data_IF_676911500816
#
_entry.id   IF_676911500816
#
_cell.length_a   1.000
_cell.length_b   1.000
_cell.length_c   1.000
_cell.angle_alpha   90.00
_cell.angle_beta   90.00
_cell.angle_gamma   90.00
#
_symmetry.space_group_name_H-M   'P 1'
#
loop_
_entity.id
_entity.type
_entity.pdbx_description
1 polymer ?
#
# COMPACT_ATOMS: atom_id res chain seq x y z
N UNK A 1 29.94 19.55 -4.96
CA UNK A 1 28.78 18.67 -4.12
C UNK A 1 28.42 17.48 -4.71
N UNK A 2 28.94 16.18 -4.52
CA UNK A 2 28.40 14.75 -4.86
C UNK A 2 26.70 14.97 -5.04
N UNK A 3 26.58 14.58 -6.22
CA UNK A 3 24.58 13.93 -6.45
C UNK A 3 24.28 13.23 -5.37
N UNK A 4 24.53 12.34 -4.90
CA UNK A 4 24.30 11.90 -2.89
C UNK A 4 23.64 13.43 -2.36
N UNK A 5 24.44 14.04 -2.33
CA UNK A 5 24.23 15.21 -0.82
C UNK A 5 23.42 16.17 -1.52
N UNK A 6 22.95 16.17 -2.82
CA UNK A 6 22.23 17.27 -3.27
C UNK A 6 20.80 16.45 -3.29
N UNK A 7 20.72 15.25 -3.28
CA UNK A 7 19.55 14.37 -3.39
C UNK A 7 18.98 14.17 -1.42
N UNK A 8 20.01 14.03 -0.63
CA UNK A 8 20.12 14.16 0.74
C UNK A 8 19.45 15.88 0.90
N UNK A 9 19.90 16.72 0.09
CA UNK A 9 19.77 18.14 0.78
C UNK A 9 18.29 18.13 0.30
N UNK A 10 17.38 17.64 -0.77
CA UNK A 10 16.36 17.63 -1.49
C UNK A 10 15.40 16.88 -0.96
N UNK A 11 15.67 15.78 -0.52
CA UNK A 11 14.60 15.19 -0.06
C UNK A 11 14.15 15.93 1.70
N UNK A 12 15.01 16.35 2.33
CA UNK A 12 14.94 17.20 3.74
C UNK A 12 13.81 18.82 3.09
N UNK A 13 13.88 19.00 2.14
CA UNK A 13 13.10 19.92 1.64
C UNK A 13 11.97 19.56 1.28
N UNK A 14 11.78 18.46 0.70
CA UNK A 14 10.67 17.81 0.29
C UNK A 14 10.55 18.27 -1.07
N UNK A 15 11.22 18.67 -1.72
CA UNK A 15 11.29 19.00 -3.01
C UNK A 15 11.94 17.44 -4.03
N UNK A 16 11.19 16.90 -4.55
CA UNK A 16 11.59 15.74 -5.46
C UNK A 16 12.19 16.22 -6.54
N UNK A 17 13.27 16.12 -7.07
CA UNK A 17 13.40 16.24 -8.24
C UNK A 17 12.34 16.03 -9.58
N UNK A 18 11.71 16.73 -10.02
CA UNK A 18 11.11 15.85 -11.53
C UNK A 18 11.88 15.61 -12.35
N UNK A 19 12.85 15.80 -12.63
CA UNK A 19 14.08 15.58 -13.20
C UNK A 19 14.63 14.03 -13.32
N UNK A 20 14.19 13.20 -12.42
CA UNK A 20 14.81 11.85 -12.28
C UNK A 20 13.89 10.46 -12.45
N UNK A 21 12.71 11.14 -13.30
CA UNK A 21 12.20 9.65 -13.37
C UNK A 21 11.48 9.65 -14.95
N UNK A 22 11.95 10.10 -16.03
CA UNK A 22 11.82 10.52 -17.38
C UNK A 22 11.06 9.10 -18.15
N UNK A 23 11.62 7.54 -17.40
CA UNK A 23 11.04 6.21 -17.40
C UNK A 23 9.88 6.41 -17.25
N UNK A 24 9.03 7.23 -16.17
CA UNK A 24 7.78 6.94 -16.22
C UNK A 24 7.01 7.68 -16.89
N UNK A 25 7.37 8.71 -17.70
CA UNK A 25 6.45 9.00 -18.99
C UNK A 25 6.27 8.52 -19.97
N UNK A 26 6.64 7.40 -19.93
CA UNK A 26 6.51 6.39 -21.33
C UNK A 26 5.26 5.40 -21.10
N UNK A 27 4.54 5.25 -21.96
CA UNK A 27 3.33 4.88 -22.50
C UNK A 27 3.56 3.51 -21.44
N UNK A 28 2.19 2.73 -21.43
CA UNK A 28 1.93 1.35 -20.65
C UNK A 28 2.61 0.74 -22.05
N UNK A 29 3.28 -0.36 -21.42
CA UNK A 29 3.84 -1.65 -22.48
C UNK A 29 2.41 -2.20 -22.94
N UNK A 30 3.22 -2.77 -24.28
CA UNK A 30 1.75 -3.67 -24.84
C UNK A 30 1.18 -4.83 -24.39
N UNK A 31 -0.15 -4.46 -24.28
CA UNK A 31 -1.24 -5.59 -23.71
C UNK A 31 -1.40 -5.05 -21.79
N UNK A 32 -0.61 -3.71 -21.52
CA UNK A 32 -0.73 -3.81 -20.49
C UNK A 32 -2.01 -3.54 -19.54
N UNK A 33 -2.05 -2.97 -18.38
CA UNK A 33 -3.29 -2.65 -17.57
C UNK A 33 -3.07 -1.05 -17.64
N UNK A 34 -4.44 -0.81 -17.83
CA UNK A 34 -5.23 0.72 -18.04
C UNK A 34 -5.99 0.93 -16.98
N UNK A 35 -6.78 -0.02 -16.26
CA UNK A 35 -7.96 0.31 -15.59
C UNK A 35 -7.44 0.69 -13.96
N UNK A 36 -7.98 0.51 -12.85
CA UNK A 36 -7.86 1.24 -11.71
C UNK A 36 -6.56 0.34 -11.00
N UNK A 37 -6.17 0.99 -9.85
CA UNK A 37 -5.16 0.94 -9.71
C UNK A 37 -4.87 1.19 -7.67
N UNK A 38 -4.38 0.09 -7.33
CA UNK A 38 -4.68 0.17 -5.66
C UNK A 38 -3.56 -0.22 -5.01
N UNK A 39 -3.30 0.81 -4.45
CA UNK A 39 -1.97 0.81 -3.49
C UNK A 39 -2.17 0.90 -1.63
N UNK A 40 -1.77 0.01 -1.14
CA UNK A 40 -1.92 -0.48 0.02
C UNK A 40 -0.81 -0.13 0.89
N UNK A 41 -0.36 0.43 1.94
CA UNK A 41 0.62 1.13 3.01
C UNK A 41 -0.04 0.15 4.24
N UNK A 42 1.20 -0.05 4.86
CA UNK A 42 0.63 -1.07 6.12
C UNK A 42 1.78 -0.39 7.14
N UNK A 43 1.17 0.14 7.80
CA UNK A 43 2.30 1.36 9.00
C UNK A 43 2.34 -0.28 10.59
N UNK A 44 3.42 -1.06 10.10
CA UNK A 44 3.25 -1.85 11.06
C UNK A 44 4.10 -1.64 12.70
N UNK A 45 3.31 -2.05 13.18
CA UNK A 45 3.65 -2.25 14.85
C UNK A 45 2.59 -1.54 15.47
N UNK A 46 1.75 -0.55 14.78
CA UNK A 46 0.20 0.02 15.84
C UNK A 46 0.77 1.04 15.85
N UNK A 47 0.38 2.22 14.57
CA UNK A 47 0.66 3.47 14.61
C UNK A 47 -0.18 4.43 15.83
N UNK A 48 -0.34 5.21 16.13
CA UNK A 48 -0.57 6.83 17.26
C UNK A 48 -1.17 7.28 16.50
N UNK A 49 -2.65 7.14 16.59
CA UNK A 49 -3.75 7.97 16.06
C UNK A 49 -3.95 8.99 16.53
N UNK A 50 -3.78 9.06 17.98
CA UNK A 50 -3.88 10.68 18.90
C UNK A 50 -2.70 11.62 18.46
N UNK A 51 -1.39 11.06 17.48
CA UNK A 51 -0.44 12.10 17.47
C UNK A 51 -0.53 11.91 15.84
N UNK A 52 -1.46 11.25 14.55
CA UNK A 52 -1.78 11.79 13.53
C UNK A 52 -3.21 11.93 13.24
N UNK A 53 -3.92 11.39 12.97
CA UNK A 53 -5.23 11.44 12.36
C UNK A 53 -6.80 11.38 12.97
N UNK A 54 -6.55 11.21 14.52
CA UNK A 54 -7.48 11.31 15.71
C UNK A 54 -7.22 11.74 16.45
N UNK A 55 -6.38 13.01 16.93
CA UNK A 55 -5.85 13.94 17.88
C UNK A 55 -6.41 14.03 19.18
N UNK A 56 -6.50 13.81 20.30
CA UNK A 56 -6.42 13.94 21.64
C UNK A 56 -5.57 14.94 22.43
N UNK A 57 -6.45 15.90 23.05
CA UNK A 57 -5.55 16.86 23.63
C UNK A 57 -5.27 16.36 25.34
N UNK A 58 -4.53 17.22 26.09
CA UNK A 58 -4.95 16.87 27.31
C UNK A 58 -5.93 17.21 27.97
N UNK A 59 -6.30 16.36 29.07
CA UNK A 59 -7.45 16.94 29.91
C UNK A 59 -7.02 17.40 31.71
N UNK A 60 -7.35 18.65 31.87
CA UNK A 60 -6.39 18.66 33.36
C UNK A 60 -7.22 17.39 34.62
N UNK A 61 -5.99 17.25 34.87
CA UNK A 61 -6.39 16.24 36.13
C UNK A 61 -6.11 14.76 35.82
N UNK A 62 -5.86 14.28 34.80
CA UNK A 62 -5.76 13.35 33.59
C UNK A 62 -4.60 13.01 33.85
N UNK A 63 -3.95 11.88 33.01
CA UNK A 63 -2.53 11.91 32.77
C UNK A 63 -2.00 11.74 31.21
N UNK A 64 -1.75 12.42 31.05
CA UNK A 64 -1.21 13.33 29.50
C UNK A 64 -1.38 11.97 28.79
N UNK A 65 -1.90 12.28 27.55
CA UNK A 65 -2.08 12.16 26.01
C UNK A 65 -0.80 12.00 25.34
N UNK A 66 -0.89 13.41 25.14
CA UNK A 66 0.41 13.60 24.24
C UNK A 66 1.03 14.80 24.78
N UNK A 67 1.98 15.13 24.13
CA UNK A 67 3.40 15.96 24.62
C UNK A 67 2.76 17.32 23.59
N UNK A 68 2.72 17.12 22.59
CA UNK A 68 2.18 18.13 21.65
C UNK A 68 1.10 19.37 22.20
N UNK A 69 0.43 18.02 23.04
CA UNK A 69 -0.90 19.40 23.50
C UNK A 69 -1.29 20.65 24.68
N UNK A 70 0.20 20.39 25.35
CA UNK A 70 0.76 20.96 26.34
C UNK A 70 0.91 22.59 25.86
N UNK A 71 1.48 22.90 24.11
CA UNK A 71 1.85 23.91 23.74
C UNK A 71 0.95 24.21 22.26
N UNK A 72 0.49 23.26 21.96
CA UNK A 72 0.08 23.18 20.01
C UNK A 72 -1.58 22.74 20.23
N UNK A 73 -2.22 23.39 19.03
CA UNK A 73 -4.09 22.72 18.87
C UNK A 73 -3.62 21.72 17.70
N UNK A 74 -4.68 21.06 17.90
CA UNK A 74 -4.75 20.36 16.49
C UNK A 74 -5.13 21.27 15.29
N UNK A 75 -4.22 20.51 14.17
CA UNK A 75 -4.81 21.20 13.10
C UNK A 75 -6.01 20.61 12.74
N UNK A 76 -6.73 21.69 11.79
CA UNK A 76 -7.53 21.76 11.01
C UNK A 76 -7.65 22.43 9.88
N UNK A 77 -7.95 21.32 8.99
CA UNK A 77 -7.85 21.87 7.04
C UNK A 77 -9.23 21.16 6.53
N UNK A 78 -10.31 22.04 5.80
CA UNK A 78 -11.35 22.03 5.68
C UNK A 78 -12.15 20.72 6.49
N UNK A 79 -12.23 19.92 6.19
CA UNK A 79 -13.24 18.86 7.34
C UNK A 79 -12.39 17.89 7.58
N UNK A 80 -11.14 17.99 8.08
CA UNK A 80 -10.03 16.95 8.44
C UNK A 80 -9.06 17.36 9.99
N UNK A 81 -9.22 16.49 10.73
CA UNK A 81 -8.47 17.41 11.98
C UNK A 81 -6.80 15.99 12.21
N UNK A 82 -5.86 16.83 12.18
CA UNK A 82 -4.47 16.22 12.43
C UNK A 82 -3.83 16.76 13.93
N UNK A 83 -3.04 15.41 14.47
CA UNK A 83 -2.25 16.43 15.31
C UNK A 83 -1.07 17.24 14.67
N UNK A 84 -0.40 18.16 15.46
CA UNK A 84 0.41 19.11 15.09
C UNK A 84 1.72 18.71 15.54
N UNK A 85 1.85 16.94 15.12
CA UNK A 85 3.40 15.92 15.37
C UNK A 85 3.79 15.51 13.90
N UNK A 86 5.24 15.74 14.29
CA UNK A 86 6.10 15.65 12.61
C UNK A 86 5.90 16.29 11.83
N UNK A 87 5.32 16.19 10.62
CA UNK A 87 4.96 16.95 9.44
C UNK A 87 3.38 17.48 9.38
N UNK A 88 3.06 16.68 10.05
CA UNK A 88 1.39 16.28 9.83
C UNK A 88 0.70 17.74 9.03
N UNK A 89 0.89 19.06 9.57
CA UNK A 89 0.51 20.36 9.20
C UNK A 89 0.64 20.64 7.51
N UNK A 90 1.92 19.96 7.43
CA UNK A 90 2.25 20.00 5.66
C UNK A 90 1.52 19.06 5.10
N UNK A 91 1.55 17.90 5.18
CA UNK A 91 0.77 16.62 4.74
C UNK A 91 -0.47 17.08 4.80
N UNK A 92 -1.43 17.65 5.77
CA UNK A 92 -3.17 17.99 5.80
C UNK A 92 -3.30 18.81 5.28
N UNK A 93 -2.39 19.97 5.07
CA UNK A 93 -2.56 21.70 3.75
C UNK A 93 -2.49 20.55 2.87
N UNK A 94 -1.46 19.83 2.20
CA UNK A 94 -1.52 19.73 0.76
C UNK A 94 -2.57 18.54 0.28
N UNK A 95 -2.87 17.56 1.10
CA UNK A 95 -3.28 16.33 0.86
C UNK A 95 -4.96 16.43 1.27
N UNK A 96 -5.28 17.27 2.19
CA UNK A 96 -6.81 17.11 2.97
C UNK A 96 -7.84 17.01 1.83
N UNK A 97 -7.97 17.61 0.74
CA UNK A 97 -8.96 17.55 0.32
C UNK A 97 -9.05 15.80 -1.22
N UNK A 98 -8.07 15.36 -0.53
CA UNK A 98 -7.99 14.09 -1.20
C UNK A 98 -8.23 12.33 -0.45
N UNK A 99 -8.21 13.26 0.82
CA UNK A 99 -8.58 12.16 1.96
C UNK A 99 -9.62 12.23 2.21
N UNK A 100 -10.14 10.62 2.93
CA UNK A 100 -11.04 10.43 4.02
C UNK A 100 -10.40 9.84 5.39
N UNK A 101 -10.56 10.29 6.17
CA UNK A 101 -10.28 9.43 7.69
C UNK A 101 -11.52 8.86 7.98
N UNK A 102 -11.26 7.58 8.54
CA UNK A 102 -12.42 6.35 9.19
C UNK A 102 -11.38 6.50 10.77
N UNK A 103 -11.97 6.95 11.64
CA UNK A 103 -11.80 7.13 13.06
C UNK A 103 -12.79 6.17 13.77
N UNK A 104 -12.41 5.62 14.96
CA UNK A 104 -12.43 4.54 15.94
C UNK A 104 -13.06 3.53 15.58
N UNK A 105 -12.45 2.58 14.63
CA UNK A 105 -12.63 1.13 13.93
C UNK A 105 -12.21 0.46 15.08
N UNK A 106 -12.77 -0.32 15.76
CA UNK A 106 -12.50 -1.51 16.20
C UNK A 106 -11.70 -2.61 15.84
N UNK A 107 -10.40 -2.90 15.83
CA UNK A 107 -9.73 -4.06 15.76
C UNK A 107 -10.18 -5.33 16.30
N UNK A 108 -10.47 -4.98 17.60
CA UNK A 108 -10.93 -6.44 18.28
C UNK A 108 -9.68 -6.72 19.33
N UNK A 109 -8.74 -6.22 18.87
CA UNK A 109 -7.25 -7.23 19.04
C UNK A 109 -6.22 -6.28 19.79
N UNK A 110 -5.32 -6.68 20.52
CA UNK A 110 -3.92 -5.88 20.60
C UNK A 110 -2.90 -6.86 20.19
N UNK A 111 -3.06 -8.02 19.63
CA UNK A 111 -2.10 -8.81 18.82
C UNK A 111 -1.87 -8.10 17.06
N UNK A 112 -0.22 -8.24 17.18
CA UNK A 112 -0.04 -7.53 15.57
C UNK A 112 -0.46 -8.93 14.47
N UNK A 113 0.02 -9.92 15.00
CA UNK A 113 -0.20 -10.66 13.44
C UNK A 113 -1.82 -11.05 13.38
N UNK A 114 -3.37 -10.94 14.30
CA UNK A 114 -4.22 -10.95 14.48
C UNK A 114 -4.87 -9.58 13.61
N UNK A 115 -4.19 -8.32 14.49
CA UNK A 115 -4.38 -7.11 13.68
C UNK A 115 -4.12 -6.63 12.22
N UNK A 116 -3.18 -7.11 11.88
CA UNK A 116 -2.41 -7.43 10.46
C UNK A 116 -3.42 -8.33 9.95
N UNK A 117 -3.80 -9.25 9.75
CA UNK A 117 -4.89 -10.22 8.82
C UNK A 117 -6.25 -9.13 9.32
N UNK A 118 -6.98 -8.84 10.59
CA UNK A 118 -8.19 -8.38 10.47
C UNK A 118 -8.24 -7.06 9.82
N UNK A 119 -6.85 -6.10 9.81
CA UNK A 119 -7.29 -4.76 9.04
C UNK A 119 -6.88 -5.20 7.59
N UNK A 120 -6.58 -5.97 7.41
CA UNK A 120 -6.36 -6.25 5.55
C UNK A 120 -7.21 -7.28 4.74
N UNK A 121 -7.93 -7.99 5.68
CA UNK A 121 -9.06 -8.90 4.90
C UNK A 121 -10.33 -8.68 5.51
N UNK A 122 -10.50 -7.62 6.38
CA UNK A 122 -11.94 -7.35 6.91
C UNK A 122 -12.06 -8.55 7.95
N UNK A 123 -11.57 -9.47 8.53
CA UNK A 123 -11.65 -10.51 8.75
C UNK A 123 -10.98 -11.03 10.32
N UNK A 124 -11.56 -10.91 11.57
CA UNK A 124 -10.13 -11.57 12.36
C UNK A 124 -10.23 -13.36 12.16
N UNK A 125 -9.79 -13.99 11.40
CA UNK A 125 -9.95 -15.16 11.13
C UNK A 125 -9.28 -15.62 9.95
N UNK A 126 -8.24 -16.06 9.47
CA UNK A 126 -7.61 -17.39 8.30
C UNK A 126 -9.35 -17.11 6.91
N UNK A 127 -8.85 -17.18 6.09
CA UNK A 127 -9.24 -17.70 4.57
C UNK A 127 -10.45 -16.26 4.18
N UNK A 128 -9.83 -15.40 4.32
CA UNK A 128 -10.02 -14.38 3.29
C UNK A 128 -8.93 -13.45 2.54
N UNK A 129 -9.01 -13.16 1.51
CA UNK A 129 -7.93 -12.36 0.64
C UNK A 129 -7.62 -11.14 1.21
N UNK A 130 -6.26 -10.51 1.08
CA UNK A 130 -5.89 -9.28 1.35
C UNK A 130 -6.92 -8.69 0.42
N UNK A 131 -7.24 -7.39 0.25
CA UNK A 131 -7.99 -6.20 -0.38
C UNK A 131 -7.55 -6.67 -1.84
N UNK A 132 -6.09 -6.25 -1.90
CA UNK A 132 -5.50 -5.68 -2.97
C UNK A 132 -5.30 -6.84 -3.94
N UNK A 133 -5.15 -8.10 -2.89
CA UNK A 133 -5.06 -9.48 -4.07
C UNK A 133 -6.24 -10.03 -4.94
N UNK A 134 -7.32 -9.69 -4.14
CA UNK A 134 -9.18 -9.57 -4.39
C UNK A 134 -9.22 -8.69 -5.69
N UNK A 135 -9.00 -7.42 -5.63
CA UNK A 135 -8.36 -6.40 -6.20
C UNK A 135 -7.76 -6.60 -7.52
N UNK A 136 -6.93 -7.35 -7.17
CA UNK A 136 -5.74 -7.65 -8.44
C UNK A 136 -6.20 -8.77 -9.78
N UNK A 137 -6.84 -10.12 -8.86
CA UNK A 137 -7.50 -11.14 -9.24
C UNK A 137 -9.21 -10.41 -10.15
N UNK A 138 -9.41 -9.26 -9.90
CA UNK A 138 -10.87 -9.13 -10.14
C UNK A 138 -10.37 -8.04 -11.98
N UNK A 139 -9.27 -6.83 -11.58
CA UNK A 139 -9.11 -6.06 -12.39
C UNK A 139 -8.05 -6.18 -13.56
N UNK A 140 -7.06 -7.17 -13.21
CA UNK A 140 -5.70 -8.15 -13.97
C UNK A 140 -5.50 -8.89 -13.68
N UNK A 141 -6.22 -10.14 -13.74
CA UNK A 141 -5.98 -11.67 -13.90
C UNK A 141 -5.00 -11.89 -14.67
N UNK A 142 -4.48 -11.41 -15.96
CA UNK A 142 -3.47 -12.15 -16.71
C UNK A 142 -2.31 -11.00 -16.82
N UNK A 143 -2.12 -9.99 -15.78
CA UNK A 143 -1.04 -9.31 -16.07
C UNK A 143 -0.08 -9.78 -15.44
N UNK A 144 1.12 -9.79 -15.64
CA UNK A 144 2.44 -11.02 -14.81
C UNK A 144 2.90 -10.50 -13.73
N UNK A 145 2.21 -9.59 -13.17
CA UNK A 145 2.73 -8.83 -11.82
C UNK A 145 1.40 -8.27 -11.24
N UNK A 146 0.53 -8.90 -11.45
CA UNK A 146 -1.10 -8.40 -11.11
C UNK A 146 -0.81 -7.91 -9.77
N UNK A 147 -0.51 -8.55 -8.73
CA UNK A 147 -0.25 -8.15 -7.14
C UNK A 147 0.97 -8.22 -6.85
N UNK A 148 1.92 -7.11 -6.32
CA UNK A 148 3.18 -6.90 -6.03
C UNK A 148 2.95 -6.62 -4.48
N UNK A 149 3.67 -7.86 -3.72
CA UNK A 149 4.06 -7.44 -2.47
C UNK A 149 5.45 -7.31 -1.69
N UNK A 150 5.04 -6.01 -0.88
CA UNK A 150 6.64 -5.88 -0.30
C UNK A 150 6.81 -6.36 1.63
N UNK A 151 4.88 -6.36 2.06
CA UNK A 151 5.44 -7.06 3.46
C UNK A 151 3.66 -6.90 3.70
N UNK A 152 3.59 -7.18 5.07
CA UNK A 152 2.30 -6.69 5.75
C UNK A 152 1.41 -8.17 5.09
N UNK A 153 -0.02 -7.81 5.48
CA UNK A 153 -0.89 -9.25 4.87
C UNK A 153 -0.78 -9.41 3.48
N UNK A 154 -0.33 -10.59 3.01
CA UNK A 154 -0.58 -11.02 1.33
C UNK A 154 -1.06 -12.29 0.81
N UNK A 155 -2.56 -12.98 1.76
CA UNK A 155 -3.00 -13.87 1.66
C UNK A 155 -3.42 -13.77 0.18
N UNK A 156 -3.56 -14.49 -0.75
CA UNK A 156 -4.59 -14.71 -1.89
C UNK A 156 -5.86 -15.35 -2.34
N UNK A 157 -5.64 -16.15 -0.97
CA UNK A 157 -7.07 -17.48 -0.95
C UNK A 157 -7.00 -18.12 -2.32
N UNK A 158 -5.66 -18.49 -2.82
CA UNK A 158 -5.47 -18.69 -4.33
C UNK A 158 -6.68 -18.17 -5.22
N UNK A 159 -6.86 -16.73 -5.35
CA UNK A 159 -7.23 -16.02 -6.12
C UNK A 159 -6.42 -15.86 -7.70
N UNK A 160 -4.93 -15.51 -6.91
CA UNK A 160 -4.01 -14.69 -7.96
C UNK A 160 -3.08 -15.00 -7.47
N UNK A 161 -1.34 -15.19 -8.30
CA UNK A 161 -0.17 -15.41 -8.26
C UNK A 161 -0.06 -13.89 -7.86
N UNK A 162 1.17 -13.55 -6.71
CA UNK A 162 1.64 -12.53 -6.41
C UNK A 162 2.92 -12.49 -6.33
N UNK A 163 3.59 -11.42 -6.70
CA UNK A 163 5.28 -11.06 -6.70
C UNK A 163 5.20 -10.67 -5.11
N UNK A 164 6.51 -11.60 -4.53
CA UNK A 164 6.51 -10.91 -3.20
C UNK A 164 8.49 -10.83 -3.18
N UNK A 165 7.97 -9.78 -2.72
CA UNK A 165 9.85 -8.60 -2.89
C UNK A 165 10.05 -9.00 -1.40
N UNK A 166 9.92 -9.18 0.25
CA UNK A 166 9.86 -8.89 1.09
C UNK A 166 10.39 -7.50 1.65
N UNK A 167 10.16 -6.85 0.82
CA UNK A 167 10.65 -5.36 1.77
C UNK A 167 12.37 -5.02 0.97
N UNK A 168 12.39 -5.77 0.04
CA UNK A 168 13.63 -5.34 -0.80
C UNK A 168 13.17 -5.47 -2.83
N UNK A 169 13.13 -4.33 -2.70
CA UNK A 169 12.87 -3.47 -3.97
C UNK A 169 14.17 -3.79 -5.14
N UNK A 170 14.85 -4.09 -4.29
CA UNK A 170 16.26 -4.67 -5.87
C UNK A 170 16.03 -5.86 -6.01
N UNK A 171 15.27 -6.98 -5.47
CA UNK A 171 14.87 -8.05 -6.03
C UNK A 171 14.05 -8.03 -7.69
N UNK A 172 13.35 -7.62 -7.74
CA UNK A 172 12.42 -6.88 -8.93
C UNK A 172 13.66 -7.08 -9.99
N UNK A 173 14.28 -7.01 -10.26
CA UNK A 173 15.55 -7.11 -11.16
C UNK A 173 15.86 -8.28 -11.54
N UNK A 174 15.53 -9.35 -10.68
CA UNK A 174 16.17 -10.53 -10.71
C UNK A 174 14.69 -11.12 -11.71
N UNK A 175 13.93 -11.17 -11.30
CA UNK A 175 12.57 -11.18 -12.12
C UNK A 175 12.26 -11.10 -13.68
N UNK A 176 12.85 -9.07 -13.52
CA UNK A 176 12.91 -8.85 -15.13
C UNK A 176 13.55 -9.34 -16.21
N UNK A 177 15.01 -8.97 -15.59
CA UNK A 177 16.45 -9.43 -16.51
C UNK A 177 16.98 -10.95 -15.77
N UNK A 178 16.33 -12.41 -15.38
CA UNK A 178 17.13 -13.51 -14.77
C UNK A 178 17.93 -14.37 -15.57
N UNK A 179 18.55 -13.13 -16.85
CA UNK A 179 19.59 -13.80 -17.46
C UNK A 179 21.08 -12.82 -17.31
N UNK A 180 20.68 -12.03 -16.76
CA UNK A 180 21.89 -11.56 -16.53
C UNK A 180 22.46 -11.46 -14.96
N UNK A 181 23.72 -11.23 -14.97
CA UNK A 181 24.80 -11.76 -13.86
C UNK A 181 24.66 -10.22 -12.87
N UNK A 182 24.50 -10.96 -12.03
CA UNK A 182 24.37 -9.96 -10.47
C UNK A 182 22.76 -9.25 -10.78
N UNK A 183 22.62 -7.96 -9.69
CA UNK A 183 22.07 -7.53 -9.71
C UNK A 183 21.34 -6.22 -10.48
N UNK A 184 20.83 -6.20 -11.02
CA UNK A 184 20.20 -5.23 -12.35
C UNK A 184 19.87 -3.60 -11.89
N UNK A 185 19.93 -3.49 -10.74
CA UNK A 185 19.91 -2.48 -9.99
C UNK A 185 20.89 -1.81 -9.05
N UNK A 186 21.55 -2.44 -8.69
CA UNK A 186 22.43 -2.11 -7.14
C UNK A 186 24.23 -2.92 -7.51
N UNK A 187 23.94 -3.79 -8.15
CA UNK A 187 25.29 -4.61 -8.64
C UNK A 187 25.41 -5.69 -9.87
N UNK A 188 25.11 -5.33 -11.38
CA UNK A 188 25.19 -5.71 -12.45
C UNK A 188 26.94 -6.36 -12.53
N UNK A 189 26.78 -7.77 -12.58
CA UNK A 189 28.45 -7.64 -13.59
C UNK A 189 28.18 -7.00 -14.94
N UNK A 190 29.83 -6.35 -15.04
CA UNK A 190 30.55 -5.68 -16.09
C UNK A 190 31.95 -6.89 -16.46
N UNK A 191 31.55 -6.92 -18.04
CA UNK A 191 33.15 -7.29 -18.15
C UNK A 191 32.99 -6.40 -19.54
N UNK A 192 34.20 -5.30 -19.56
CA UNK A 192 34.95 -5.07 -20.69
C UNK A 192 33.89 -3.73 -21.06
N UNK A 193 32.98 -3.44 -20.04
CA UNK A 193 32.11 -2.10 -19.84
C UNK A 193 30.79 -2.88 -20.26
N UNK A 194 30.39 -4.26 -20.27
CA UNK A 194 29.21 -4.95 -21.02
C UNK A 194 28.35 -5.30 -20.05
N UNK A 195 27.33 -5.45 -19.84
CA UNK A 195 26.56 -6.52 -18.84
C UNK A 195 26.96 -8.31 -18.70
N UNK A 196 27.07 -8.73 -18.29
CA UNK A 196 27.44 -10.16 -18.44
C UNK A 196 26.02 -11.09 -18.40
N UNK A 197 25.82 -12.03 -19.11
CA UNK A 197 24.66 -12.69 -19.22
C UNK A 197 24.99 -14.15 -18.79
N UNK A 198 24.22 -14.86 -18.41
CA UNK A 198 24.03 -16.10 -18.17
C UNK A 198 24.16 -17.02 -19.06
N UNK A 199 23.58 -17.03 -20.41
CA UNK A 199 23.39 -17.10 -21.47
C UNK A 199 23.18 -16.35 -22.77
N UNK A 200 23.86 -16.62 -23.42
CA UNK A 200 23.76 -15.81 -24.87
C UNK A 200 22.48 -15.76 -25.73
N UNK A 201 22.22 -14.35 -26.48
CA UNK A 201 21.15 -14.48 -27.74
C UNK A 201 20.23 -15.37 -28.24
N UNK A 202 21.59 -16.29 -28.70
CA UNK A 202 21.31 -17.37 -29.55
C UNK A 202 20.85 -18.52 -29.09
N UNK A 203 21.30 -19.23 -27.50
CA UNK A 203 20.75 -19.96 -26.75
C UNK A 203 19.57 -19.99 -26.30
N UNK A 204 18.66 -18.20 -25.88
CA UNK A 204 18.03 -18.06 -25.60
C UNK A 204 16.42 -18.40 -26.62
N UNK A 205 17.24 -17.72 -27.56
CA UNK A 205 16.47 -18.24 -28.85
C UNK A 205 15.99 -19.33 -29.62
N UNK A 206 17.06 -20.52 -29.10
CA UNK A 206 16.97 -21.90 -29.34
C UNK A 206 15.52 -22.22 -28.11
N UNK A 207 16.36 -22.41 -27.13
CA UNK A 207 15.57 -21.78 -25.82
C UNK A 207 13.50 -22.27 -25.99
N UNK A 208 13.80 -20.34 -26.75
CA UNK A 208 12.12 -20.28 -27.19
C UNK A 208 11.85 -21.08 -27.92
N UNK A 209 11.99 -21.22 -29.12
CA UNK A 209 11.82 -21.98 -30.47
C UNK A 209 11.13 -23.28 -29.86
N UNK A 210 12.36 -24.14 -28.70
CA UNK A 210 12.09 -25.75 -28.28
C UNK A 210 10.59 -25.02 -27.42
N UNK A 211 10.60 -23.92 -26.51
CA UNK A 211 9.76 -24.19 -25.96
C UNK A 211 8.24 -24.09 -27.14
N UNK A 212 8.12 -22.85 -27.40
CA UNK A 212 7.15 -22.97 -28.53
C UNK A 212 6.74 -24.35 -29.05
N UNK A 213 7.48 -25.28 -29.76
CA UNK A 213 7.55 -26.03 -30.55
C UNK A 213 6.57 -27.24 -29.29
N UNK A 214 7.25 -26.85 -27.72
CA UNK A 214 6.44 -28.23 -27.10
C UNK A 214 5.13 -27.52 -27.11
N UNK A 215 4.88 -26.50 -26.51
CA UNK A 215 3.90 -25.58 -26.17
C UNK A 215 2.58 -26.00 -27.38
N UNK A 216 2.95 -25.65 -28.50
CA UNK A 216 2.10 -26.56 -29.29
C UNK A 216 1.70 -28.09 -29.61
N UNK A 217 2.78 -28.38 -29.66
CA UNK A 217 2.63 -30.17 -29.91
C UNK A 217 1.56 -30.40 -28.27
N UNK A 218 1.43 -29.93 -27.17
CA UNK A 218 0.54 -30.22 -26.15
C UNK A 218 -0.37 -29.57 -26.41
N UNK A 219 -0.88 -28.57 -27.29
CA UNK A 219 -2.03 -28.02 -27.24
C UNK A 219 -2.74 -28.80 -28.77
N UNK A 220 -2.25 -29.55 -29.50
CA UNK A 220 -2.89 -30.20 -30.59
C UNK A 220 -2.61 -31.61 -30.10
N UNK A 221 -2.92 -31.82 -28.34
CA UNK A 221 -3.11 -33.57 -28.45
C UNK A 221 -4.91 -33.57 -28.09
N UNK A 222 -5.50 -32.22 -28.08
CA UNK A 222 -6.66 -32.34 -28.11
C UNK A 222 -8.03 -33.00 -26.63
N UNK A 223 -7.50 -33.77 -25.78
CA UNK A 223 -8.28 -34.13 -24.88
C UNK A 223 -6.81 -34.00 -23.65
N UNK A 224 -6.60 -33.32 -23.01
CA UNK A 224 -6.24 -33.11 -21.54
C UNK A 224 -7.04 -33.13 -20.53
N UNK A 225 -6.39 -33.84 -19.48
CA UNK A 225 -7.25 -33.76 -17.94
C UNK A 225 -7.10 -32.73 -17.60
N UNK A 226 -8.37 -32.13 -16.82
CA UNK A 226 -8.52 -31.12 -16.41
C UNK A 226 -7.55 -30.00 -15.94
N UNK A 227 -6.55 -30.79 -15.19
CA UNK A 227 -5.18 -30.37 -14.07
C UNK A 227 -4.37 -30.32 -15.29
N UNK A 228 -4.08 -30.76 -16.10
CA UNK A 228 -3.32 -30.83 -17.43
C UNK A 228 -3.31 -29.63 -18.16
N UNK A 229 -4.97 -29.51 -18.75
CA UNK A 229 -5.40 -28.15 -18.82
C UNK A 229 -4.80 -26.90 -18.42
N UNK A 230 -5.08 -26.97 -16.96
CA UNK A 230 -4.94 -25.77 -16.19
C UNK A 230 -3.76 -25.18 -15.93
N UNK A 231 -2.60 -26.49 -16.29
CA UNK A 231 -1.33 -26.66 -16.22
C UNK A 231 -0.76 -25.77 -17.44
N UNK A 232 -0.98 -26.18 -18.47
CA UNK A 232 -0.97 -25.54 -19.71
C UNK A 232 -1.55 -24.29 -19.87
N UNK A 233 -2.55 -23.92 -19.62
CA UNK A 233 -3.25 -22.16 -19.50
C UNK A 233 -1.82 -21.70 -18.65
N UNK A 234 -1.46 -21.41 -17.42
CA UNK A 234 -0.81 -21.05 -16.60
C UNK A 234 0.87 -21.13 -17.49
N UNK A 235 1.27 -22.01 -17.94
CA UNK A 235 2.26 -22.09 -18.88
C UNK A 235 2.26 -21.14 -19.99
N UNK A 236 1.40 -21.57 -20.34
CA UNK A 236 1.31 -20.24 -21.86
C UNK A 236 1.03 -18.77 -21.45
N UNK A 237 -0.15 -18.66 -20.19
CA UNK A 237 -0.18 -17.35 -19.35
C UNK A 237 1.50 -16.80 -18.98
N UNK A 238 2.40 -17.37 -18.07
CA UNK A 238 3.86 -17.34 -18.27
C UNK A 238 4.71 -16.40 -19.22
N UNK A 239 4.17 -17.58 -20.38
CA UNK A 239 5.23 -17.47 -21.54
C UNK A 239 4.69 -15.93 -22.13
N UNK A 240 3.68 -15.84 -22.50
CA UNK A 240 3.08 -14.02 -22.46
C UNK A 240 3.63 -13.16 -21.52
N UNK A 241 3.77 -13.53 -20.73
CA UNK A 241 4.23 -12.33 -20.03
C UNK A 241 5.80 -11.96 -19.57
N UNK A 242 6.22 -12.81 -20.27
CA UNK A 242 7.83 -12.17 -20.52
C UNK A 242 8.23 -10.94 -21.33
N UNK A 243 7.57 -11.41 -22.28
CA UNK A 243 7.27 -9.54 -23.14
C UNK A 243 7.45 -8.51 -22.44
N UNK A 244 6.29 -7.95 -21.77
CA UNK A 244 5.87 -7.52 -20.77
C UNK A 244 7.05 -6.70 -19.73
N UNK A 245 7.20 -8.15 -19.22
CA UNK A 245 8.16 -8.06 -18.16
C UNK A 245 9.54 -7.64 -17.93
N UNK A 246 10.39 -7.78 -19.94
CA UNK A 246 11.11 -7.38 -20.31
C UNK A 246 10.89 -5.79 -20.18
N UNK A 247 10.21 -5.18 -20.98
CA UNK A 247 9.91 -4.21 -21.32
C UNK A 247 9.60 -3.21 -20.18
N UNK A 248 8.98 -3.99 -18.82
CA UNK A 248 9.20 -3.15 -17.16
C UNK A 248 10.41 -2.73 -17.11
N UNK A 249 12.01 -3.58 -17.37
CA UNK A 249 12.95 -3.42 -17.18
C UNK A 249 13.21 -1.92 -17.10
N UNK A 250 12.86 -1.49 -18.75
CA UNK A 250 13.10 0.57 -18.64
C UNK A 250 12.25 1.23 -17.82
N UNK A 251 11.87 0.69 -17.33
CA UNK A 251 10.58 1.74 -16.15
C UNK A 251 11.23 1.78 -14.56
N UNK A 252 12.18 0.63 -14.65
CA UNK A 252 12.60 0.67 -13.13
C UNK A 252 13.43 1.74 -12.92
N UNK A 253 13.82 2.05 -11.88
CA UNK A 253 14.79 3.29 -11.69
C UNK A 253 16.29 2.89 -11.41
N UNK A 254 17.38 3.63 -12.19
CA UNK A 254 18.28 3.44 -12.18
C UNK A 254 19.24 3.26 -10.46
N UNK A 255 20.08 2.36 -10.47
CA UNK A 255 20.58 2.16 -8.88
C UNK A 255 21.12 3.60 -8.18
N UNK A 256 21.26 4.42 -9.00
CA UNK A 256 21.86 5.70 -8.20
C UNK A 256 20.73 6.58 -8.06
N UNK A 257 19.65 6.58 -8.75
CA UNK A 257 17.79 6.92 -8.38
C UNK A 257 17.07 6.37 -7.50
N UNK A 258 17.49 5.02 -7.19
CA UNK A 258 16.78 4.40 -5.94
C UNK A 258 16.87 5.34 -4.80
N UNK A 259 15.96 5.54 -3.92
CA UNK A 259 15.70 6.45 -2.53
C UNK A 259 16.79 5.18 -1.63
N UNK A 260 18.24 5.34 -1.16
CA UNK A 260 18.37 4.80 -0.11
C UNK A 260 17.00 4.15 1.23
N UNK A 261 17.28 2.97 1.78
CA UNK A 261 17.14 3.11 3.32
C UNK A 261 17.44 4.03 3.89
N UNK A 262 16.46 4.82 4.71
CA UNK A 262 15.91 6.10 5.62
C UNK A 262 17.27 5.88 6.66
N UNK A 263 17.87 6.54 7.22
CA UNK A 263 18.93 6.36 8.28
C UNK A 263 18.49 6.69 9.47
N UNK A 264 17.40 7.24 9.94
CA UNK A 264 16.78 7.14 11.18
C UNK A 264 15.67 5.75 11.53
N UNK A 265 14.90 5.91 10.56
CA UNK A 265 14.15 4.83 10.66
C UNK A 265 14.20 3.34 10.09
N UNK A 266 15.71 3.27 9.27
CA UNK A 266 15.74 1.90 9.09
C UNK A 266 14.83 1.59 7.64
N UNK A 267 13.79 2.27 7.28
CA UNK A 267 12.36 1.74 6.45
C UNK A 267 13.42 2.17 4.76
N UNK A 268 12.66 1.46 3.89
CA UNK A 268 13.34 1.19 2.39
C UNK A 268 12.19 1.67 1.75
N UNK A 269 10.86 2.44 2.81
CA UNK A 269 9.66 2.73 2.14
C UNK A 269 9.45 3.32 0.83
N UNK A 270 10.36 4.44 0.65
CA UNK A 270 10.24 5.31 -0.43
C UNK A 270 10.91 4.49 -1.83
N UNK A 271 11.84 3.44 -1.57
CA UNK A 271 12.23 2.42 -2.51
C UNK A 271 11.13 1.69 -3.54
N UNK A 272 10.19 1.01 -2.22
CA UNK A 272 9.28 0.17 -2.53
C UNK A 272 7.74 0.88 -3.48
N UNK A 273 7.84 1.96 -2.99
CA UNK A 273 7.00 3.09 -3.57
C UNK A 273 7.58 3.31 -5.10
N UNK A 274 8.92 3.76 -5.44
CA UNK A 274 9.40 3.98 -6.46
C UNK A 274 8.77 2.37 -7.76
N UNK A 275 9.84 1.06 -6.93
CA UNK A 275 9.36 0.14 -7.43
C UNK A 275 7.47 -0.04 -8.01
N UNK A 276 6.81 -0.05 -6.83
CA UNK A 276 5.60 0.28 -7.27
C UNK A 276 5.11 1.24 -8.34
N UNK A 277 5.03 2.04 -7.97
CA UNK A 277 4.92 3.15 -9.35
C UNK A 277 5.77 2.65 -10.36
N UNK A 278 6.70 2.04 -10.55
CA UNK A 278 6.95 1.82 -12.19
C UNK A 278 6.61 0.64 -12.73
N UNK A 279 5.82 -0.26 -11.49
CA UNK A 279 4.90 -1.23 -12.28
C UNK A 279 3.74 -1.00 -12.67
N UNK A 280 2.85 0.35 -11.82
CA UNK A 280 2.00 0.72 -12.03
C UNK A 280 2.16 1.67 -13.45
N UNK A 281 3.00 2.49 -14.04
CA UNK A 281 2.92 3.48 -15.09
C UNK A 281 3.10 1.82 -16.36
N UNK A 282 4.27 0.90 -15.69
CA UNK A 282 4.37 -0.03 -17.09
C UNK A 282 3.52 -0.94 -17.62
N UNK A 283 2.02 -0.58 -16.67
CA UNK A 283 0.35 -1.38 -16.18
C UNK A 283 0.67 -2.97 -16.54
N UNK A 284 2.14 -3.77 -15.72
CA UNK A 284 2.51 -4.45 -15.22
C UNK A 284 1.79 -5.30 -14.18
N UNK A 285 1.19 -4.37 -12.75
CA UNK A 285 0.53 -4.15 -11.84
C UNK A 285 -0.57 -3.35 -11.79
N UNK A 286 -1.68 -3.75 -10.99
CA UNK A 286 -2.41 -3.10 -10.76
C UNK A 286 -2.72 -2.52 -8.88
N UNK A 287 -1.84 -3.67 -8.10
CA UNK A 287 -2.39 -3.71 -7.05
C UNK A 287 -0.94 -3.76 -6.44
N UNK A 288 -0.75 -3.01 -5.23
CA UNK A 288 0.57 -3.17 -4.74
C UNK A 288 0.55 -3.23 -2.53
N UNK A 289 0.86 -3.83 -1.95
CA UNK A 289 1.50 -3.50 -0.63
C UNK A 289 2.57 -3.45 -0.63
N UNK A 290 2.68 -2.18 0.25
CA UNK A 290 4.08 -1.27 0.72
C UNK A 290 4.15 -1.61 2.37
N UNK A 291 4.94 -1.77 2.68
CA UNK A 291 5.05 -1.40 4.63
C UNK A 291 6.52 -1.15 4.97
N UNK A 292 6.16 0.18 6.56
CA UNK A 292 7.49 0.39 7.25
C UNK A 292 6.97 -0.57 8.65
N UNK A 293 8.14 -0.37 8.96
CA UNK A 293 7.70 -1.07 10.52
C UNK A 293 8.69 -0.23 11.65
N UNK A 294 8.34 -0.29 12.88
CA UNK A 294 9.00 0.58 14.12
C UNK A 294 7.98 1.16 15.09
N UNK A 295 6.69 1.55 13.72
CA UNK A 295 5.67 1.78 15.07
C UNK A 295 5.06 0.76 16.73
N UNK A 296 6.23 0.14 16.75
CA UNK A 296 5.80 -0.76 18.30
C UNK A 296 6.53 -0.17 19.15
N UNK A 297 6.46 0.92 19.43
CA UNK A 297 7.09 2.03 20.82
C UNK A 297 6.85 1.83 21.59
N UNK A 298 7.02 0.93 22.48
CA UNK A 298 6.53 0.74 23.96
C UNK A 298 7.48 1.57 25.21
N UNK A 299 8.65 2.35 24.48
CA UNK A 299 9.66 3.20 25.43
C UNK A 299 9.86 4.47 24.38
N UNK A 300 9.99 5.83 24.65
CA UNK A 300 10.58 6.26 23.99
C UNK A 300 9.53 7.10 23.14
N UNK A 301 8.23 6.88 22.97
CA UNK A 301 7.55 6.82 21.99
C UNK A 301 7.32 8.01 21.04
N UNK A 302 7.13 9.02 21.78
CA UNK A 302 7.21 10.30 20.71
C UNK A 302 8.77 10.44 19.73
N UNK A 303 9.59 10.69 20.57
CA UNK A 303 11.56 10.32 19.55
C UNK A 303 11.18 9.11 18.96
N UNK A 304 10.68 8.26 18.70
CA UNK A 304 10.69 6.96 17.77
C UNK A 304 9.73 7.16 17.16
N UNK A 305 8.37 7.44 17.31
CA UNK A 305 7.46 7.77 16.17
C UNK A 305 6.96 8.52 15.39
N UNK A 306 8.05 9.99 15.45
CA UNK A 306 7.93 11.15 15.20
C UNK A 306 8.61 10.83 13.78
N UNK A 307 9.77 10.43 13.82
CA UNK A 307 10.43 10.10 12.28
C UNK A 307 9.37 9.32 11.28
N UNK A 308 9.17 8.17 11.98
CA UNK A 308 8.23 7.02 11.19
C UNK A 308 7.36 8.07 10.59
N UNK A 309 6.18 8.98 11.15
CA UNK A 309 5.31 9.83 10.59
C UNK A 309 5.76 10.46 9.59
N UNK A 310 6.84 11.43 9.92
CA UNK A 310 7.13 11.90 8.83
C UNK A 310 7.74 11.33 7.59
N UNK A 311 8.26 10.06 7.83
CA UNK A 311 8.89 9.36 6.61
C UNK A 311 7.69 8.71 6.06
N UNK A 312 6.60 8.43 6.65
CA UNK A 312 4.74 8.31 6.14
C UNK A 312 4.45 9.17 5.39
N UNK A 313 4.54 9.88 5.64
CA UNK A 313 3.48 11.32 4.67
C UNK A 313 4.73 12.01 4.07
N UNK A 314 5.95 11.75 3.84
CA UNK A 314 6.87 11.61 2.81
C UNK A 314 6.64 10.77 1.69
N UNK A 315 6.33 9.66 2.14
CA UNK A 315 6.30 8.42 1.03
C UNK A 315 4.95 8.72 0.76
N UNK A 316 3.82 9.06 1.32
CA UNK A 316 2.52 9.65 0.48
C UNK A 316 2.46 10.62 -0.60
N UNK A 317 3.00 11.76 -0.37
CA UNK A 317 3.84 12.21 -1.43
C UNK A 317 4.55 11.96 -2.50
N UNK A 318 5.49 11.35 -2.40
CA UNK A 318 6.06 10.33 -3.47
C UNK A 318 5.02 9.75 -4.36
N UNK A 319 4.54 9.13 -3.62
CA UNK A 319 3.06 8.14 -4.37
C UNK A 319 2.61 9.05 -5.32
N UNK A 320 2.09 10.21 -4.94
CA UNK A 320 1.20 11.25 -5.66
C UNK A 320 2.67 11.86 -6.01
N UNK A 321 3.52 12.50 -6.62
CA UNK A 321 3.72 12.79 -7.34
C UNK A 321 4.81 12.09 -8.54
N UNK A 322 5.09 10.83 -7.96
CA UNK A 322 5.50 9.67 -9.44
C UNK A 322 3.46 9.77 -9.88
N UNK A 323 2.81 9.05 -9.14
CA UNK A 323 1.77 8.85 -10.14
C UNK A 323 1.37 10.12 -10.84
N UNK A 324 1.29 11.53 -11.02
CA UNK A 324 1.12 12.23 -11.37
C UNK A 324 2.03 12.53 -12.81
N UNK A 325 3.28 12.15 -12.37
CA UNK A 325 4.16 12.22 -13.17
C UNK A 325 4.03 11.03 -14.28
N UNK A 326 3.39 10.21 -14.23
CA UNK A 326 3.53 8.61 -14.65
C UNK A 326 1.58 8.82 -15.72
N UNK A 327 1.36 9.95 -15.28
CA UNK A 327 -0.25 10.15 -15.92
C UNK A 327 -1.21 8.73 -15.48
N UNK A 328 -0.80 8.01 -13.83
CA UNK A 328 -2.07 7.50 -13.77
C UNK A 328 -2.86 8.04 -12.31
N UNK A 329 -2.43 9.21 -11.75
CA UNK A 329 -2.75 9.62 -10.91
C UNK A 329 -4.24 9.60 -10.22
N UNK A 330 -5.42 9.71 -11.81
CA UNK A 330 -6.83 9.87 -11.79
C UNK A 330 -7.22 8.37 -11.57
N UNK A 331 -6.48 7.22 -11.18
CA UNK A 331 -6.51 5.80 -11.73
C UNK A 331 -6.51 5.52 -10.06
N UNK A 332 -5.11 5.71 -9.02
CA UNK A 332 -5.23 5.42 -8.12
C UNK A 332 -6.33 5.42 -6.91
N UNK A 333 -6.19 4.58 -6.05
CA UNK A 333 -6.68 4.38 -4.93
C UNK A 333 -5.61 4.33 -3.72
N UNK A 334 -5.19 4.69 -2.98
CA UNK A 334 -4.26 4.41 -1.69
C UNK A 334 -4.90 4.19 -0.42
N UNK A 335 -4.53 3.58 0.36
CA UNK A 335 -5.27 3.00 1.48
C UNK A 335 -4.09 2.56 2.72
N UNK A 336 -4.26 3.74 3.90
CA UNK A 336 -2.94 3.61 4.78
C UNK A 336 -3.70 3.07 6.14
N UNK A 337 -3.11 2.01 6.45
CA UNK A 337 -3.37 1.75 7.87
C UNK A 337 -2.28 0.67 8.89
N UNK A 338 -3.04 0.44 9.80
CA UNK A 338 -1.86 -0.30 11.00
C UNK A 338 -2.58 -1.53 11.35
N UNK A 339 -1.69 -2.72 12.33
CA UNK A 339 -2.47 -3.64 12.50
C UNK A 339 -3.33 -3.30 14.05
N UNK A 340 -3.02 -2.05 14.93
CA UNK A 340 -4.35 -1.25 15.71
C UNK A 340 -3.95 -0.33 15.65
N UNK A 341 -3.52 0.65 17.19
CA UNK A 341 -3.51 1.45 17.30
C UNK A 341 -2.55 1.51 18.98
N UNK A 342 -1.88 2.70 19.11
CA UNK A 342 -1.35 2.77 20.62
C UNK A 342 -2.54 3.73 21.93
N UNK A 343 -2.13 3.05 22.99
CA UNK A 343 -2.95 3.32 24.29
C UNK A 343 -3.22 4.70 24.08
N UNK A 344 -3.80 5.51 24.56
CA UNK A 344 -4.25 7.07 24.01
C UNK A 344 -3.01 7.95 25.25
N UNK A 345 -2.60 7.55 26.29
CA UNK A 345 -1.66 7.37 27.98
C UNK A 345 -0.11 6.90 27.94
N UNK A 346 0.61 7.77 28.12
CA UNK A 346 1.79 7.07 28.06
C UNK A 346 1.85 6.22 29.50
N UNK A 347 2.74 5.06 29.08
CA UNK A 347 3.43 4.31 30.07
C UNK A 347 4.37 4.95 30.66
N UNK A 348 4.91 3.51 32.10
CA UNK A 348 6.18 4.30 32.90
C UNK A 348 7.10 4.38 31.88
N UNK A 349 7.64 4.43 30.67
CA UNK A 349 8.64 4.22 30.13
C UNK A 349 8.26 5.28 28.86
N UNK A 350 7.71 6.33 29.06
CA UNK A 350 7.45 7.48 28.00
C UNK A 350 7.07 6.68 26.77
N UNK A 351 6.51 5.18 27.02
CA UNK A 351 6.04 4.16 25.83
C UNK A 351 4.51 4.68 25.75
N UNK A 352 3.68 3.99 24.71
CA UNK A 352 2.89 3.23 24.64
C UNK A 352 2.67 1.91 24.30
N UNK A 353 1.54 1.60 24.68
CA UNK A 353 0.90 0.23 24.65
C UNK A 353 -0.35 -0.31 23.42
N UNK A 354 -0.52 -1.67 23.71
CA UNK A 354 -1.47 -1.69 22.34
C UNK A 354 -2.39 -1.21 22.74
N UNK A 355 -3.34 -0.32 21.78
CA UNK A 355 -5.45 -0.09 21.66
C UNK A 355 -5.61 -0.42 20.42
N UNK A 356 -7.00 -1.46 20.76
CA UNK A 356 -7.73 -1.95 19.47
C UNK A 356 -8.35 -0.78 19.22
N UNK A 357 -8.30 0.33 18.57
CA UNK A 357 -9.41 1.18 18.10
C UNK A 357 -8.46 2.25 17.64
N UNK A 358 -8.46 1.93 15.98
CA UNK A 358 -7.77 2.53 15.46
C UNK A 358 -8.07 3.57 14.52
N UNK A 359 -7.39 3.85 13.33
CA UNK A 359 -8.20 4.50 12.13
C UNK A 359 -7.34 3.81 10.51
N UNK A 360 -8.66 4.26 9.25
CA UNK A 360 -8.18 3.96 8.15
C UNK A 360 -8.32 5.13 7.24
N UNK A 361 -7.41 5.45 6.71
CA UNK A 361 -7.26 6.22 5.47
C UNK A 361 -7.31 6.04 4.30
N UNK A 362 -7.90 6.39 3.65
CA UNK A 362 -8.12 6.07 2.17
C UNK A 362 -8.19 7.44 1.21
N UNK A 363 -7.48 7.62 0.64
CA UNK A 363 -7.10 8.98 -0.49
C UNK A 363 -7.46 8.37 -2.07
N UNK A 364 -7.56 9.52 -3.04
CA UNK A 364 -8.02 9.25 -4.20
C UNK A 364 -7.88 10.93 -5.11
N UNK A 365 -7.30 10.60 -6.31
CA UNK A 365 -7.25 12.53 -6.82
C UNK A 365 -8.98 13.14 -6.93
N UNK A 366 -8.99 14.47 -6.23
CA UNK A 366 -9.93 15.00 -6.43
C UNK A 366 -11.47 14.15 -6.09
N UNK A 367 -11.66 13.57 -5.16
CA UNK A 367 -12.73 12.41 -4.84
C UNK A 367 -13.71 13.68 -4.33
N UNK A 368 -15.25 13.36 -4.88
CA UNK A 368 -16.14 13.68 -3.89
C UNK A 368 -16.51 13.72 -2.51
N UNK A 369 -15.72 12.26 -1.69
CA UNK A 369 -16.20 12.18 -0.77
C UNK A 369 -15.02 12.81 0.08
N UNK A 370 -13.63 13.39 -0.09
CA UNK A 370 -12.56 13.71 0.58
C UNK A 370 -13.05 14.96 1.02
N UNK A 371 -11.73 15.60 2.12
CA UNK A 371 -11.53 16.56 3.10
C UNK A 371 -12.74 15.90 4.30
N UNK A 372 -12.97 14.94 4.58
CA UNK A 372 -13.96 14.38 5.89
C UNK A 372 -13.16 13.43 6.72
N UNK A 373 -13.53 13.85 8.35
CA UNK A 373 -13.73 12.59 9.22
C UNK A 373 -14.87 11.57 9.28
N UNK A 374 -14.61 10.31 9.41
CA UNK A 374 -16.07 9.67 9.71
C UNK A 374 -15.51 8.66 10.78
N UNK A 375 -16.43 8.11 11.34
CA UNK A 375 -16.36 7.62 12.69
C UNK A 375 -15.87 8.46 13.91
N UNK A 376 -16.44 7.90 14.77
CA UNK A 376 -16.04 9.07 16.17
C UNK A 376 -15.02 8.14 17.32
N UNK A 377 -14.62 8.84 18.17
CA UNK A 377 -14.09 8.18 19.29
C UNK A 377 -14.20 9.28 20.51
N UNK A 378 -13.80 8.61 21.29
CA UNK A 378 -13.80 9.57 23.02
C UNK A 378 -12.60 10.31 23.39
N UNK A 379 -12.50 11.26 24.55
CA UNK A 379 -11.52 11.53 24.47
C UNK A 379 -10.22 10.13 24.99
N UNK A 380 -10.72 9.64 25.49
CA UNK A 380 -10.03 7.87 25.76
C UNK A 380 -9.93 7.03 24.53
N UNK A 381 -10.13 7.77 23.81
CA UNK A 381 -9.78 6.62 22.03
C UNK A 381 -10.38 5.73 22.13
N UNK A 382 -11.61 5.50 22.79
CA UNK A 382 -12.53 4.62 22.62
C UNK A 382 -13.88 5.10 21.38
N UNK A 383 -13.93 3.43 20.69
CA UNK A 383 -14.74 3.75 19.99
C UNK A 383 -16.55 4.44 20.06
N UNK A 384 -16.93 5.13 19.77
CA UNK A 384 -18.37 6.09 20.03
C UNK A 384 -18.99 5.22 18.71
N UNK A 385 -20.28 4.78 19.09
CA UNK A 385 -21.57 4.11 18.06
C UNK A 385 -22.26 5.39 17.62
N UNK A 386 -21.88 5.18 15.98
CA UNK A 386 -22.59 5.86 14.86
C UNK A 386 -23.82 5.46 14.39
N UNK A 387 -24.48 6.19 13.84
CA UNK A 387 -25.75 6.20 12.80
C UNK A 387 -24.92 6.02 11.20
N UNK A 388 -25.13 4.50 10.89
CA UNK A 388 -24.49 4.09 9.15
C UNK A 388 -24.80 5.12 8.46
N UNK A 389 -25.65 6.10 8.22
CA UNK A 389 -26.41 6.99 7.03
C UNK A 389 -25.91 8.18 7.61
N UNK A 390 -26.05 8.71 8.99
CA UNK A 390 -25.64 10.08 9.09
C UNK A 390 -24.16 10.26 9.01
N UNK A 391 -23.57 8.88 9.56
CA UNK A 391 -22.11 9.05 9.99
C UNK A 391 -22.05 9.86 11.65
N UNK A 392 -23.09 10.11 12.37
CA UNK A 392 -23.06 11.19 13.50
C UNK A 392 -23.21 10.21 14.75
N UNK A 393 -23.00 10.48 16.19
CA UNK A 393 -22.84 10.23 17.15
C UNK A 393 -24.19 9.23 17.45
N UNK A 394 -24.43 8.34 17.67
CA UNK A 394 -26.17 7.40 17.93
C UNK A 394 -25.36 6.22 18.80
N UNK A 395 -25.48 6.86 20.29
CA UNK A 395 -25.03 5.62 21.32
C UNK A 395 -26.02 4.85 21.56
N UNK A 396 -27.32 5.14 21.14
CA UNK A 396 -28.53 4.31 21.73
C UNK A 396 -28.72 3.29 20.48
N UNK A 397 -28.56 3.28 19.52
CA UNK A 397 -29.22 2.71 17.99
C UNK A 397 -27.87 2.48 16.89
N UNK A 398 -27.09 3.29 16.60
CA UNK A 398 -25.86 3.45 16.02
C UNK A 398 -24.62 2.00 16.07
N UNK A 399 -23.78 2.07 15.39
CA UNK A 399 -22.93 0.74 15.09
C UNK A 399 -21.96 1.13 15.21
N UNK A 400 -20.90 0.44 16.22
CA UNK A 400 -19.44 0.71 16.10
C UNK A 400 -18.69 -0.06 14.68
N UNK A 401 -17.58 1.18 14.09
CA UNK A 401 -17.12 0.75 12.87
C UNK A 401 -16.18 -0.75 13.62
N UNK A 402 -16.18 -1.71 12.72
CA UNK A 402 -15.10 -2.94 12.27
C UNK A 402 -14.74 -2.79 11.42
N UNK A 403 -13.62 -3.60 11.16
CA UNK A 403 -12.79 -3.96 9.85
C UNK A 403 -13.20 -4.03 8.57
N UNK A 404 -14.28 -5.52 8.87
CA UNK A 404 -15.03 -6.09 7.49
C UNK A 404 -16.29 -4.72 7.29
N UNK A 405 -16.67 -3.80 7.90
CA UNK A 405 -17.34 -2.60 7.20
C UNK A 405 -16.56 -1.86 6.78
N UNK A 406 -15.24 -1.26 7.23
CA UNK A 406 -14.49 -0.79 6.20
C UNK A 406 -14.05 -1.30 5.07
N UNK A 407 -13.91 -2.90 4.91
CA UNK A 407 -13.79 -3.65 3.79
C UNK A 407 -15.00 -3.37 3.26
N UNK A 408 -16.11 -3.47 3.71
CA UNK A 408 -17.39 -3.77 2.27
C UNK A 408 -17.65 -2.10 1.79
N UNK A 409 -17.50 -1.26 2.77
CA UNK A 409 -17.48 0.03 1.82
C UNK A 409 -16.27 0.19 0.73
N UNK A 410 -14.90 -0.26 1.41
CA UNK A 410 -13.97 -0.37 -0.06
C UNK A 410 -14.32 -1.48 -1.36
N UNK A 411 -14.84 -2.37 -1.15
CA UNK A 411 -15.06 -3.16 -2.15
C UNK A 411 -16.09 -2.24 -2.96
N UNK A 412 -17.07 -1.33 -1.94
CA UNK A 412 -18.21 -0.48 -2.93
C UNK A 412 -17.19 0.47 -4.20
N UNK A 413 -16.38 1.35 -3.31
CA UNK A 413 -15.76 2.34 -3.50
C UNK A 413 -15.29 1.62 -4.89
N UNK A 414 -14.35 0.45 -4.73
CA UNK A 414 -12.97 0.06 -5.46
C UNK A 414 -14.28 -0.62 -7.19
N UNK A 415 -15.76 -0.94 -7.07
CA UNK A 415 -16.56 -1.39 -7.60
C UNK A 415 -16.18 -3.02 -7.61
N UNK A 416 -16.03 -3.62 -6.69
CA UNK A 416 -15.69 -5.15 -6.21
C UNK A 416 -16.88 -5.59 -5.95
N UNK A 417 -18.00 -4.76 -5.35
CA UNK A 417 -19.18 -5.46 -4.58
C UNK A 417 -19.88 -6.10 -4.81
N UNK A 418 -20.11 -5.73 -6.47
CA UNK A 418 -21.15 -7.45 -7.49
C UNK A 418 -19.61 -8.03 -8.11
N UNK A 419 -18.37 -8.20 -7.59
CA UNK A 419 -18.06 -9.60 -8.25
C UNK A 419 -17.98 -10.75 -7.49
N UNK A 420 -18.30 -11.89 -8.62
CA UNK A 420 -18.07 -12.99 -7.86
C UNK A 420 -17.09 -13.45 -7.76
N UNK A 421 -16.13 -13.10 -7.47
CA UNK A 421 -14.85 -13.51 -6.87
C UNK A 421 -14.84 -13.15 -5.25
N UNK A 422 -15.72 -11.41 -5.13
CA UNK A 422 -16.07 -10.90 -3.76
C UNK A 422 -16.96 -11.97 -3.01
N UNK A 423 -18.09 -12.03 -3.93
CA UNK A 423 -19.01 -13.45 -3.45
C UNK A 423 -18.93 -14.30 -2.80
N UNK A 424 -17.95 -14.76 -2.64
CA UNK A 424 -16.93 -16.05 -2.65
C UNK A 424 -16.41 -15.66 -0.86
N UNK A 425 -16.22 -14.67 -0.21
CA UNK A 425 -16.03 -14.04 0.93
C UNK A 425 -17.03 -12.81 1.62
N UNK A 426 -18.10 -13.27 2.02
CA UNK A 426 -18.97 -12.26 2.24
C UNK A 426 -18.73 -11.97 3.74
N UNK A 427 -18.84 -10.52 4.00
CA UNK A 427 -18.32 -10.23 5.23
C UNK A 427 -20.18 -9.76 6.21
N UNK A 428 -21.41 -9.90 5.63
CA UNK A 428 -22.83 -10.19 5.72
C UNK A 428 -22.65 -9.15 7.28
N UNK A 429 -22.26 -7.65 7.53
CA UNK A 429 -22.14 -6.89 8.55
C UNK A 429 -23.24 -6.45 8.66
N UNK A 430 -24.06 -5.90 8.09
CA UNK A 430 -25.60 -5.84 8.16
C UNK A 430 -25.57 -4.25 8.32
N UNK A 431 -24.13 -3.39 8.91
CA UNK A 431 -24.37 -2.25 9.53
C UNK A 431 -24.85 -1.02 8.21
N UNK A 432 -24.28 -1.06 7.58
CA UNK A 432 -25.40 -0.24 5.97
C UNK A 432 -24.33 1.08 6.16
N UNK A 433 -23.14 1.35 6.70
CA UNK A 433 -22.36 2.13 6.60
C UNK A 433 -22.20 2.63 5.13
N UNK A 434 -22.35 4.18 5.01
CA UNK A 434 -21.93 5.21 3.60
C UNK A 434 -21.01 6.07 3.57
N UNK A 435 -19.65 5.58 4.26
CA UNK A 435 -18.16 6.44 4.36
C UNK A 435 -18.06 7.12 3.26
N UNK A 436 -18.31 6.72 1.91
CA UNK A 436 -18.23 7.66 0.73
C UNK A 436 -19.27 7.92 0.68
N UNK A 437 -20.71 7.87 0.91
CA UNK A 437 -22.07 9.01 0.44
C UNK A 437 -22.46 7.66 -0.77
N UNK A 438 -23.29 8.46 -1.23
CA UNK A 438 -23.85 7.26 -2.36
C UNK A 438 -22.75 7.02 -3.72
N UNK A 439 -22.14 5.92 -3.79
CA UNK A 439 -21.60 5.42 -4.69
C UNK A 439 -22.49 5.41 -6.22
N UNK A 440 -22.42 6.25 -6.65
CA UNK A 440 -23.72 6.26 -8.05
C UNK A 440 -22.63 5.74 -9.35
#
# INVERSE_FOLDING_TARGET
MKRRTLLKAMSSLGVIPALSYPALSRGIVDGGHEGPLLLQIHAEGGWDVTSYCDPKVNQPGERPITTWSETLDPVRVGGVEFAPFANNEWFVEKYHQQMLVINGVDLQTNSHTTGILHNWSGRNAAGYPALTALFAAHYAPTAPMAYVNFGGFGSTENLISYTKLQGDPAGIAEIVEPNLQGRVIDNPVYEDGHPVYFRQPAELSLIEAHRQARLQRLQARGQLAPREAANLQAFSEATRARGPLKDFADYLPKAEAIFPQDEITHNNLKAQVQVASSAFAAGVACAADVQMGGFDTHDDHDALHKPLVQLLNESIDLIWTLAETAGYADRLTVVVGSDFSRTPEYNSQQGKDHWPIGSVMVMQKAPSWGSRVVGLTDERQNAIAIDPVSLQADPSSGAIIYPKDVHEQLRQLLGLADSPLAARFPFNSGSGFRFFGDLS
#
